data_IF_862331829069
#
_entry.id   IF_862331829069
#
_cell.length_a   1.000
_cell.length_b   1.000
_cell.length_c   1.000
_cell.angle_alpha   90.00
_cell.angle_beta   90.00
_cell.angle_gamma   90.00
#
_symmetry.space_group_name_H-M   'P 1'
#
loop_
_entity.id
_entity.type
_entity.pdbx_description
1 polymer ?
#
# COMPACT_ATOMS: atom_id res chain seq x y z
N UNK A 1 8.74 9.88 14.41
CA UNK A 1 8.10 9.56 14.68
C UNK A 1 9.41 7.85 14.05
N UNK A 2 9.98 7.57 15.74
CA UNK A 2 11.28 6.35 15.08
C UNK A 2 10.51 4.86 14.35
N UNK A 3 11.29 4.41 13.32
CA UNK A 3 10.74 3.20 13.22
C UNK A 3 12.06 2.02 12.80
N UNK A 4 12.18 0.60 13.07
CA UNK A 4 13.09 0.24 12.49
C UNK A 4 12.92 -0.13 10.91
N UNK A 5 11.39 -0.38 10.67
CA UNK A 5 10.69 -0.86 9.14
C UNK A 5 10.45 0.99 8.52
N UNK A 6 11.36 1.60 8.64
CA UNK A 6 11.65 2.65 6.95
C UNK A 6 11.31 2.30 5.66
N UNK A 7 11.99 0.75 5.67
CA UNK A 7 11.87 0.96 3.95
C UNK A 7 10.01 0.11 3.58
N UNK A 8 9.49 -0.85 4.60
CA UNK A 8 8.15 -0.76 4.34
C UNK A 8 7.28 0.42 4.39
N UNK A 9 7.69 1.46 5.54
CA UNK A 9 6.97 2.81 5.48
C UNK A 9 7.39 3.34 4.55
N UNK A 10 8.51 3.60 3.41
CA UNK A 10 8.37 4.31 2.32
C UNK A 10 8.13 3.29 1.27
N UNK A 11 7.86 2.58 0.98
CA UNK A 11 7.21 1.25 0.10
C UNK A 11 5.70 1.61 0.37
N UNK A 12 4.87 1.46 1.13
CA UNK A 12 3.81 2.23 1.31
C UNK A 12 3.09 3.20 1.10
N UNK A 13 3.94 4.34 1.48
CA UNK A 13 3.96 5.67 0.64
C UNK A 13 3.41 6.00 -0.53
N UNK A 14 5.19 5.31 -1.01
CA UNK A 14 5.17 5.27 -2.50
C UNK A 14 3.78 4.77 -3.20
N UNK A 15 3.75 3.25 -2.94
CA UNK A 15 2.84 2.53 -3.47
C UNK A 15 1.20 3.17 -3.56
N UNK A 16 0.78 3.74 -2.45
CA UNK A 16 -0.82 3.99 -2.37
C UNK A 16 -0.39 6.23 -3.04
N UNK A 17 0.28 6.56 -3.57
CA UNK A 17 0.80 7.60 -4.15
C UNK A 17 -0.01 7.89 -5.82
N UNK A 18 0.46 9.04 -6.34
CA UNK A 18 0.70 9.09 -7.90
C UNK A 18 1.46 8.45 -8.82
N UNK A 19 2.74 8.00 -7.92
CA UNK A 19 3.60 7.56 -8.72
C UNK A 19 2.82 5.94 -9.29
N UNK A 20 2.58 5.28 -8.32
CA UNK A 20 1.75 4.11 -8.48
C UNK A 20 0.58 4.66 -9.48
N UNK A 21 -0.28 5.30 -9.59
CA UNK A 21 -0.91 5.34 -10.57
C UNK A 21 -0.70 6.07 -12.06
N UNK A 22 0.57 6.82 -11.91
CA UNK A 22 1.00 6.47 -13.32
C UNK A 22 1.68 5.87 -14.11
N UNK A 23 1.94 4.71 -13.45
CA UNK A 23 2.31 3.12 -13.90
C UNK A 23 3.92 3.67 -13.60
N UNK A 24 4.42 4.34 -12.69
CA UNK A 24 5.86 4.03 -12.96
C UNK A 24 6.39 3.10 -11.62
N UNK A 25 7.24 2.67 -11.33
CA UNK A 25 7.70 1.20 -10.55
C UNK A 25 9.00 2.34 -9.46
N UNK A 26 9.18 3.05 -9.48
CA UNK A 26 10.23 3.50 -8.61
C UNK A 26 10.15 5.02 -8.49
N UNK A 27 10.59 5.78 -7.03
CA UNK A 27 10.62 6.89 -6.93
C UNK A 27 11.02 7.09 -5.61
N UNK A 28 11.19 8.72 -5.34
CA UNK A 28 11.80 9.49 -3.58
C UNK A 28 10.28 9.61 -3.21
N UNK A 29 10.79 9.06 -1.57
CA UNK A 29 9.52 9.08 -0.50
C UNK A 29 11.19 10.00 0.33
N UNK A 30 10.43 10.98 0.99
CA UNK A 30 10.41 11.56 2.07
C UNK A 30 9.77 11.14 3.48
N UNK A 31 9.85 11.38 4.45
CA UNK A 31 9.49 11.80 5.80
C UNK A 31 9.46 12.73 6.71
N UNK A 32 9.06 13.66 7.14
CA UNK A 32 9.14 14.35 8.33
C UNK A 32 8.73 14.29 9.76
N UNK A 33 9.14 15.05 10.59
CA UNK A 33 8.41 14.55 11.72
C UNK A 33 7.22 15.64 11.94
N UNK A 34 6.39 15.14 12.61
CA UNK A 34 4.95 16.12 13.10
C UNK A 34 5.27 17.75 13.43
N UNK A 35 6.24 18.06 13.98
CA UNK A 35 7.02 19.06 14.85
C UNK A 35 7.34 19.93 13.53
N UNK A 36 7.22 19.05 12.71
CA UNK A 36 8.39 19.83 10.79
C UNK A 36 6.90 20.17 10.48
N UNK A 37 6.03 19.79 10.36
CA UNK A 37 4.67 19.70 9.49
C UNK A 37 3.76 21.64 9.92
N UNK A 38 4.08 22.67 9.45
CA UNK A 38 3.30 23.50 9.43
C UNK A 38 2.02 23.60 8.88
N UNK A 39 0.82 24.13 8.73
CA UNK A 39 -0.07 25.65 8.05
C UNK A 39 -0.21 26.61 8.02
N UNK A 40 0.90 26.92 9.14
CA UNK A 40 0.87 28.59 8.29
C UNK A 40 2.27 29.27 7.81
N UNK A 41 1.80 29.74 6.63
CA UNK A 41 2.68 30.55 6.11
C UNK A 41 3.49 31.86 7.36
N UNK A 42 4.98 31.90 6.50
CA UNK A 42 5.91 32.91 7.61
C UNK A 42 5.85 34.16 6.84
N UNK A 43 5.98 35.03 7.22
CA UNK A 43 5.64 36.77 6.92
C UNK A 43 6.82 36.44 5.21
N UNK A 44 5.46 37.06 4.15
CA UNK A 44 5.94 37.05 2.86
C UNK A 44 6.38 35.60 2.30
N UNK A 45 5.37 34.88 3.10
CA UNK A 45 5.14 33.20 2.05
C UNK A 45 3.90 33.33 1.57
N UNK A 46 3.10 32.72 0.41
CA UNK A 46 2.21 32.05 0.53
C UNK A 46 2.34 30.40 0.48
N UNK A 47 1.19 30.22 1.12
CA UNK A 47 0.45 28.51 1.44
C UNK A 47 -0.75 28.31 0.65
N UNK A 48 -0.58 27.69 -0.16
CA UNK A 48 -2.13 27.10 -1.24
C UNK A 48 -2.66 26.76 -0.06
N UNK A 49 -4.04 26.57 -0.08
CA UNK A 49 -5.22 25.92 0.34
C UNK A 49 -5.54 24.05 0.11
N UNK A 50 -5.03 23.44 1.32
CA UNK A 50 -4.50 22.46 1.06
C UNK A 50 -3.01 22.12 1.26
N UNK A 51 -2.21 23.06 1.53
CA UNK A 51 -0.65 22.48 1.14
C UNK A 51 -0.01 22.59 2.71
N UNK A 52 0.89 22.00 2.94
CA UNK A 52 1.55 22.03 4.17
C UNK A 52 3.12 22.46 4.02
N UNK A 53 3.73 23.39 4.98
CA UNK A 53 5.25 23.91 4.94
C UNK A 53 6.23 22.58 5.82
N UNK A 54 6.94 22.02 5.33
CA UNK A 54 8.10 21.34 5.82
C UNK A 54 8.86 22.10 6.25
N UNK A 55 9.50 22.40 7.81
CA UNK A 55 10.70 23.03 8.19
C UNK A 55 12.06 22.19 8.78
N UNK A 56 12.78 22.34 8.54
CA UNK A 56 13.79 22.10 8.93
C UNK A 56 14.84 19.97 8.25
N UNK A 57 15.28 19.50 8.85
CA UNK A 57 15.52 18.42 7.91
C UNK A 57 14.59 17.00 7.57
N UNK A 58 14.53 17.11 6.39
CA UNK A 58 13.93 15.60 5.65
C UNK A 58 14.69 14.51 5.57
N UNK A 59 14.48 13.05 6.17
CA UNK A 59 14.73 12.16 5.83
C UNK A 59 14.66 11.42 4.46
N UNK A 60 15.48 11.09 3.18
CA UNK A 60 14.96 11.41 1.67
C UNK A 60 15.36 9.81 1.62
N UNK A 61 14.47 8.74 1.17
CA UNK A 61 14.40 7.34 0.32
C UNK A 61 14.53 7.74 -0.95
N UNK A 62 15.73 7.28 -1.89
CA UNK A 62 15.86 7.34 -2.89
C UNK A 62 15.40 6.46 -3.90
N UNK A 63 14.69 6.52 -4.94
CA UNK A 63 14.69 4.75 -5.78
C UNK A 63 14.15 3.77 -5.21
N UNK A 64 12.70 4.29 -4.13
CA UNK A 64 12.19 3.29 -3.81
C UNK A 64 11.67 2.51 -4.61
N UNK A 65 11.51 1.50 -4.74
CA UNK A 65 10.49 0.51 -5.59
C UNK A 65 8.80 0.30 -4.89
N UNK A 66 7.86 1.10 -5.89
CA UNK A 66 6.74 0.42 -6.29
C UNK A 66 6.53 -0.89 -5.99
N UNK A 67 5.52 -1.08 -4.75
CA UNK A 67 5.42 -2.69 -4.54
C UNK A 67 4.34 -2.75 -3.59
N UNK A 68 3.58 -3.99 -3.64
CA UNK A 68 2.61 -4.40 -2.76
C UNK A 68 1.93 -5.65 -2.86
N UNK A 69 1.82 -6.01 -1.50
CA UNK A 69 1.21 -7.36 -1.28
C UNK A 69 -0.40 -7.12 -0.45
N UNK A 70 -0.52 -8.12 -1.34
CA UNK A 70 -2.46 -8.65 -0.74
C UNK A 70 -2.73 -9.51 -0.01
N UNK A 71 -3.20 -10.24 1.11
CA UNK A 71 -2.91 -11.70 1.91
C UNK A 71 -4.00 -11.79 2.65
N UNK A 72 -4.22 -12.83 3.32
CA UNK A 72 -5.20 -13.82 3.85
C UNK A 72 -4.64 -14.22 5.50
N UNK A 73 -5.03 -13.27 6.91
CA UNK A 73 -4.14 -13.12 7.66
C UNK A 73 -5.38 -14.14 8.15
N UNK A 74 -4.68 -14.75 9.58
CA UNK A 74 -5.94 -15.74 10.82
C UNK A 74 -5.33 -15.34 12.15
N UNK A 75 -4.40 -14.72 12.39
CA UNK A 75 -4.14 -14.14 13.44
C UNK A 75 -3.73 -12.45 13.72
N UNK A 76 -4.02 -11.54 14.21
CA UNK A 76 -5.11 -11.98 15.72
C UNK A 76 -6.70 -12.57 15.62
N UNK A 77 -6.75 -12.19 14.21
CA UNK A 77 -8.18 -12.61 13.46
C UNK A 77 -8.17 -12.90 11.91
N UNK A 78 -9.04 -13.72 11.24
CA UNK A 78 -8.84 -13.75 9.71
C UNK A 78 -9.51 -12.50 9.69
N UNK A 79 -8.30 -11.90 8.27
CA UNK A 79 -8.83 -10.60 7.51
C UNK A 79 -8.26 -10.38 6.50
N UNK A 80 -8.26 -10.26 5.28
CA UNK A 80 -7.93 -9.02 4.65
C UNK A 80 -6.99 -8.63 5.03
N UNK A 81 -5.40 -7.79 4.72
CA UNK A 81 -4.64 -7.38 4.54
C UNK A 81 -3.99 -6.73 3.27
N UNK A 82 -3.69 -5.65 3.88
CA UNK A 82 -2.66 -5.09 2.61
C UNK A 82 -2.00 -3.88 2.80
N UNK A 83 -0.43 -4.08 1.82
CA UNK A 83 0.53 -3.16 2.37
C UNK A 83 2.07 -3.20 1.98
N UNK A 84 3.18 -2.76 2.48
CA UNK A 84 4.24 -3.55 1.84
C UNK A 84 4.63 -5.06 1.99
N UNK A 85 5.26 -5.56 0.82
CA UNK A 85 5.45 -6.98 0.62
C UNK A 85 5.64 -7.84 1.68
N UNK A 86 7.04 -7.07 2.51
CA UNK A 86 7.55 -7.88 3.56
C UNK A 86 7.11 -7.57 4.73
N UNK A 87 5.87 -7.14 5.16
CA UNK A 87 5.04 -6.91 6.30
C UNK A 87 3.83 -7.81 5.83
N UNK A 88 3.00 -7.66 4.76
CA UNK A 88 2.30 -8.95 5.00
C UNK A 88 2.85 -10.27 4.58
N UNK A 89 3.52 -10.31 3.61
CA UNK A 89 4.77 -12.00 3.98
C UNK A 89 4.65 -12.11 5.17
N UNK A 90 4.92 -11.21 6.16
CA UNK A 90 5.21 -12.23 7.47
C UNK A 90 4.13 -12.29 8.26
N UNK A 91 2.46 -11.91 7.73
CA UNK A 91 1.46 -11.99 8.94
C UNK A 91 0.42 -12.54 8.16
N UNK A 92 0.49 -13.05 6.64
CA UNK A 92 -0.89 -13.60 5.92
C UNK A 92 -0.13 -14.96 5.43
N UNK A 93 -1.15 -15.94 5.72
CA UNK A 93 -0.60 -17.48 5.45
C UNK A 93 -0.53 -17.37 4.04
N UNK A 94 -1.21 -16.54 3.25
CA UNK A 94 -1.30 -16.43 1.78
C UNK A 94 -1.79 -15.33 1.50
N UNK A 95 -0.83 -14.38 0.44
CA UNK A 95 -0.71 -13.63 -0.52
C UNK A 95 -0.12 -14.10 -1.94
N UNK A 96 -0.68 -12.43 -2.60
CA UNK A 96 -0.60 -11.91 -3.72
C UNK A 96 0.52 -11.33 -3.76
N UNK A 97 1.28 -10.23 -4.67
CA UNK A 97 1.84 -9.35 -5.09
C UNK A 97 1.68 -8.96 -6.18
N UNK A 98 1.44 -7.33 -6.20
CA UNK A 98 1.20 -6.17 -7.07
C UNK A 98 2.07 -5.70 -7.38
N UNK A 99 2.59 -4.91 -8.70
CA UNK A 99 2.98 -3.99 -9.13
C UNK A 99 2.74 -2.59 -10.14
N UNK A 100 2.98 -1.64 -10.29
CA UNK A 100 2.17 -1.22 -11.52
C UNK A 100 2.19 -1.74 -12.82
N UNK A 101 0.81 -1.54 -13.49
CA UNK A 101 0.16 -2.25 -14.58
C UNK A 101 -0.95 -2.29 -15.05
N UNK A 102 -2.02 -2.90 -16.22
CA UNK A 102 -2.48 -2.55 -16.91
C UNK A 102 -4.34 -2.56 -16.53
N UNK A 103 -4.34 -3.54 -15.26
CA UNK A 103 -5.60 -4.01 -14.64
C UNK A 103 -6.33 -3.01 -14.22
N UNK A 104 -7.43 -2.51 -14.32
CA UNK A 104 -8.04 -1.55 -13.50
C UNK A 104 -8.56 -1.89 -11.80
N UNK A 105 -8.30 -0.89 -11.33
CA UNK A 105 -8.72 -1.13 -9.40
C UNK A 105 -9.54 -2.72 -9.70
N UNK A 106 -10.83 -2.35 -10.09
CA UNK A 106 -11.75 -3.39 -9.90
C UNK A 106 -11.27 -5.26 -10.52
N UNK A 107 -10.93 -4.70 -11.66
CA UNK A 107 -9.89 -5.73 -12.11
C UNK A 107 -9.19 -6.91 -11.51
N UNK A 108 -7.85 -6.24 -11.29
CA UNK A 108 -7.48 -6.29 -10.29
C UNK A 108 -7.42 -7.18 -9.15
N UNK A 109 -8.59 -6.40 -8.13
CA UNK A 109 -9.15 -7.19 -6.79
C UNK A 109 -10.14 -8.66 -6.98
N UNK A 110 -10.32 -8.58 -8.56
CA UNK A 110 -11.27 -9.77 -8.70
C UNK A 110 -10.27 -10.88 -9.18
N UNK A 111 -8.82 -10.82 -9.60
CA UNK A 111 -8.18 -11.34 -10.29
C UNK A 111 -7.59 -11.52 -8.49
N UNK A 112 -7.12 -11.31 -7.95
CA UNK A 112 -6.14 -10.98 -6.88
C UNK A 112 -7.14 -11.90 -5.78
N UNK A 113 -8.34 -11.37 -6.15
CA UNK A 113 -9.48 -12.52 -5.15
C UNK A 113 -8.96 -14.40 -5.56
N UNK A 114 -9.25 -14.28 -6.69
CA UNK A 114 -9.49 -15.58 -7.43
C UNK A 114 -8.11 -16.37 -6.89
N UNK A 115 -6.99 -15.48 -6.73
CA UNK A 115 -5.83 -16.12 -6.75
C UNK A 115 -5.48 -16.50 -5.05
N UNK A 116 -6.06 -15.51 -4.39
CA UNK A 116 -6.13 -15.99 -2.99
C UNK A 116 -7.64 -17.41 -2.53
N UNK A 117 -8.26 -17.34 -3.31
CA UNK A 117 -9.34 -18.24 -3.36
C UNK A 117 -8.57 -19.58 -3.92
N UNK A 118 -7.94 -19.51 -4.75
CA UNK A 118 -7.15 -20.71 -5.24
C UNK A 118 -6.04 -21.46 -4.33
N UNK A 119 -4.58 -20.96 -3.45
CA UNK A 119 -4.39 -20.94 -2.92
C UNK A 119 -5.01 -21.17 -1.14
N UNK A 120 -5.98 -20.92 -0.90
CA UNK A 120 -7.45 -21.60 0.13
C UNK A 120 -7.75 -22.68 -0.11
N UNK A 121 -7.57 -24.30 1.14
CA UNK A 121 -8.07 -25.05 0.79
C UNK A 121 -9.74 -24.53 0.56
N UNK A 122 -10.30 -26.00 -0.07
CA UNK A 122 -12.07 -25.89 -0.54
C UNK A 122 -12.84 -25.97 1.02
N UNK A 123 -12.51 -26.64 1.84
CA UNK A 123 -13.26 -26.71 3.16
C UNK A 123 -13.10 -25.42 3.89
N UNK A 124 -12.08 -24.72 4.17
CA UNK A 124 -12.13 -22.89 4.18
C UNK A 124 -12.53 -22.05 3.88
N UNK A 125 -12.97 -22.38 2.46
CA UNK A 125 -13.28 -21.14 1.66
C UNK A 125 -14.52 -20.67 1.95
N UNK A 126 -15.63 -21.91 2.46
CA UNK A 126 -17.13 -21.70 2.41
C UNK A 126 -17.56 -20.74 3.72
N UNK A 127 -16.12 -20.97 5.43
CA UNK A 127 -16.20 -20.23 6.30
C UNK A 127 -15.72 -18.65 6.25
N UNK A 128 -14.80 -18.70 4.86
CA UNK A 128 -14.23 -17.28 4.60
C UNK A 128 -14.70 -15.96 3.52
N UNK A 129 -16.05 -16.54 3.15
CA UNK A 129 -17.05 -15.56 1.92
C UNK A 129 -17.26 -14.27 2.26
N UNK A 130 -17.57 -14.21 3.87
CA UNK A 130 -17.74 -13.09 4.40
C UNK A 130 -16.46 -11.52 4.52
N UNK A 131 -15.11 -12.81 4.92
CA UNK A 131 -13.98 -11.79 5.24
C UNK A 131 -13.29 -11.77 3.28
N UNK A 132 -13.16 -12.87 2.61
CA UNK A 132 -12.81 -12.79 1.31
C UNK A 132 -13.29 -12.78 0.07
N UNK A 133 -13.82 -11.39 -0.03
CA UNK A 133 -14.69 -10.99 -0.81
C UNK A 133 -13.75 -10.01 -1.61
N UNK A 134 -14.92 -9.41 -3.16
CA UNK A 134 -14.09 -8.81 -4.21
C UNK A 134 -13.96 -6.93 -2.99
N UNK A 135 -14.64 -6.77 -2.24
CA UNK A 135 -15.00 -5.42 -1.52
C UNK A 135 -13.43 -5.23 -0.41
N UNK A 136 -13.52 -6.15 0.19
CA UNK A 136 -12.33 -6.43 1.02
C UNK A 136 -10.83 -6.62 0.58
N UNK A 137 -10.81 -6.78 -0.55
CA UNK A 137 -9.90 -6.87 -1.56
C UNK A 137 -9.58 -5.70 -1.95
N UNK A 138 -10.86 -5.42 -2.52
CA UNK A 138 -10.69 -3.88 -2.93
C UNK A 138 -10.28 -2.69 -2.70
N UNK A 139 -10.35 -2.70 -0.87
CA UNK A 139 -9.96 -1.89 -0.35
C UNK A 139 -8.32 -1.49 -0.17
N UNK A 140 -7.85 -2.67 -0.43
CA UNK A 140 -6.43 -2.56 -0.37
C UNK A 140 -5.42 -2.32 -1.86
N UNK A 141 -6.19 -2.36 -3.02
CA UNK A 141 -5.83 -2.52 -4.12
C UNK A 141 -5.40 -1.05 -4.87
N UNK A 142 -4.00 -0.81 -4.74
CA UNK A 142 -3.28 0.89 -5.29
C UNK A 142 -4.48 1.68 -6.33
N UNK A 143 -4.17 2.98 -6.27
CA UNK A 143 -4.56 4.07 -7.29
C UNK A 143 -4.01 3.45 -8.75
N UNK A 144 -5.11 3.20 -9.88
CA UNK A 144 -4.75 3.20 -11.35
C UNK A 144 -4.29 1.59 -11.35
N UNK A 145 -3.86 1.87 -12.44
CA UNK A 145 -3.21 0.01 -12.88
C UNK A 145 -2.34 -0.84 -12.28
N UNK A 146 -3.23 -2.11 -12.05
CA UNK A 146 -1.78 -3.13 -11.22
C UNK A 146 -2.25 -3.74 -12.02
N UNK A 147 -0.57 -5.08 -11.91
CA UNK A 147 -0.59 -6.47 -12.55
C UNK A 147 -0.21 -7.63 -11.62
N UNK A 148 -0.37 -8.46 -11.09
CA UNK A 148 -0.14 -9.39 -10.11
C UNK A 148 1.26 -10.22 -10.92
N UNK A 149 2.11 -10.10 -9.65
CA UNK A 149 3.46 -10.72 -9.94
C UNK A 149 2.87 -12.20 -9.15
N UNK A 150 3.07 -13.28 -10.16
CA UNK A 150 3.54 -14.97 -9.17
C UNK A 150 4.80 -15.09 -8.69
#
# INVERSE_FOLDING_TARGET
GETQCWDEVAQFALSYSNVWKNGHFTGDVYAAERSQVSKTAESGEFVARGAFVIRGERRYFRDVAAGLAIGLQYEPAVAVIGGPITAVKTRARYCVTLQPGQYEPNDAAKKVLKALKNMVPEEEQKSLKNVLNTETVAAFVPPGGSDIIE
#
